data_IF_562257864053
#
_entry.id   IF_562257864053
#
_cell.length_a   1.000
_cell.length_b   1.000
_cell.length_c   1.000
_cell.angle_alpha   90.00
_cell.angle_beta   90.00
_cell.angle_gamma   90.00
#
_symmetry.space_group_name_H-M   'P 1'
#
loop_
_entity.id
_entity.type
_entity.pdbx_description
1 polymer ?
#
# COMPACT_ATOMS: atom_id res chain seq x y z
N UNK A 1 11.07 9.40 11.78
CA UNK A 1 11.08 8.20 12.50
C UNK A 1 13.54 7.87 12.57
N UNK A 2 14.02 7.29 13.87
CA UNK A 2 14.85 7.07 13.15
C UNK A 2 14.58 5.73 12.00
N UNK A 3 16.25 4.98 11.74
CA UNK A 3 16.42 3.63 10.96
C UNK A 3 15.52 2.81 11.32
N UNK A 4 15.86 2.44 12.65
CA UNK A 4 15.48 1.38 13.31
C UNK A 4 13.82 1.17 13.77
N UNK A 5 13.20 2.34 13.61
CA UNK A 5 11.44 2.81 13.87
C UNK A 5 11.06 2.40 12.16
N UNK A 6 11.87 3.22 11.31
CA UNK A 6 11.35 2.37 10.54
C UNK A 6 11.25 0.37 9.94
N UNK A 7 12.51 0.28 10.09
CA UNK A 7 12.26 -1.12 9.79
C UNK A 7 11.18 -1.87 10.96
N UNK A 8 10.75 -1.70 12.34
CA UNK A 8 10.28 -1.90 12.75
C UNK A 8 8.81 -1.97 12.48
N UNK A 9 8.42 -0.72 11.67
CA UNK A 9 7.31 -0.37 11.22
C UNK A 9 7.30 -1.58 9.76
N UNK A 10 8.01 -1.32 8.66
CA UNK A 10 7.87 -2.67 7.96
C UNK A 10 7.67 -4.27 7.87
N UNK A 11 8.08 -4.47 9.14
CA UNK A 11 8.18 -5.60 9.79
C UNK A 11 6.56 -5.83 10.04
N UNK A 12 6.12 -4.68 10.65
CA UNK A 12 5.05 -5.34 11.08
C UNK A 12 4.10 -5.03 10.15
N UNK A 13 4.14 -4.21 9.06
CA UNK A 13 3.47 -3.98 8.10
C UNK A 13 3.17 -5.67 7.05
N UNK A 14 4.66 -5.89 6.94
CA UNK A 14 4.35 -7.42 6.23
C UNK A 14 3.90 -8.17 6.54
N UNK A 15 4.18 -8.46 8.46
CA UNK A 15 3.45 -9.37 8.88
C UNK A 15 1.83 -9.20 8.58
N UNK A 16 1.33 -8.01 8.71
CA UNK A 16 0.07 -7.57 8.68
C UNK A 16 -0.54 -7.86 7.67
N UNK A 17 0.59 -7.58 6.61
CA UNK A 17 -0.14 -7.88 4.80
C UNK A 17 0.09 -9.50 4.72
N UNK A 18 1.10 -10.20 5.36
CA UNK A 18 0.88 -11.56 4.95
C UNK A 18 0.18 -12.27 5.41
N UNK A 19 -0.07 -12.19 7.07
CA UNK A 19 -1.24 -12.71 7.30
C UNK A 19 -2.86 -12.38 6.85
N UNK A 20 -2.79 -10.77 6.38
CA UNK A 20 -4.78 -10.84 5.88
C UNK A 20 -4.60 -11.60 4.27
N UNK A 21 -2.98 -11.81 4.16
CA UNK A 21 -3.25 -11.72 2.46
C UNK A 21 -2.99 -13.76 2.66
N UNK A 22 -2.98 -14.33 3.58
CA UNK A 22 -3.15 -15.73 3.80
C UNK A 22 -4.96 -16.18 4.15
N UNK A 23 -5.14 -14.96 4.93
CA UNK A 23 -6.55 -15.02 5.73
C UNK A 23 -7.48 -15.03 4.10
N UNK A 24 -7.16 -13.64 2.74
CA UNK A 24 -8.17 -13.64 2.07
C UNK A 24 -7.64 -14.41 0.67
N UNK A 25 -6.38 -14.90 1.03
CA UNK A 25 -6.55 -16.40 0.41
C UNK A 25 -7.35 -17.92 0.22
N UNK A 26 -7.17 -18.03 1.99
CA UNK A 26 -8.13 -19.27 2.12
C UNK A 26 -9.52 -19.00 2.27
N UNK A 27 -10.09 -17.72 3.02
CA UNK A 27 -11.32 -17.15 2.57
C UNK A 27 -11.48 -16.81 0.95
N UNK A 28 -12.44 -17.28 0.49
CA UNK A 28 -13.32 -17.41 -0.39
C UNK A 28 -13.83 -15.78 -0.66
N UNK A 29 -13.66 -14.79 -0.17
CA UNK A 29 -13.95 -13.16 -0.33
C UNK A 29 -13.67 -13.05 -1.63
N UNK A 30 -14.93 -12.49 -2.17
CA UNK A 30 -15.22 -11.71 -3.82
C UNK A 30 -14.94 -10.38 -3.56
N UNK A 31 -14.82 -9.74 -2.29
CA UNK A 31 -14.86 -8.23 -1.50
C UNK A 31 -13.69 -7.36 -2.19
N UNK A 32 -14.07 -6.39 -3.31
CA UNK A 32 -13.49 -5.83 -4.09
C UNK A 32 -12.17 -4.64 -2.39
N UNK A 33 -13.34 -4.36 -1.24
CA UNK A 33 -12.40 -3.73 -0.61
C UNK A 33 -11.39 -4.55 0.25
N UNK A 34 -11.35 -5.70 0.59
CA UNK A 34 -10.45 -6.75 0.77
C UNK A 34 -8.86 -6.86 -0.16
N UNK A 35 -9.15 -7.02 -0.95
CA UNK A 35 -8.21 -6.80 -1.87
C UNK A 35 -7.26 -5.30 -2.35
N UNK A 36 -8.06 -4.29 -2.41
CA UNK A 36 -8.28 -2.75 -2.28
C UNK A 36 -6.78 -2.51 -0.98
N UNK A 37 -7.63 -3.12 0.85
CA UNK A 37 -6.56 -3.00 1.48
C UNK A 37 -5.57 -3.55 1.75
N UNK A 38 -5.44 -5.36 0.88
CA UNK A 38 -4.07 -5.81 0.67
C UNK A 38 -3.45 -5.05 0.33
N UNK A 39 -3.41 -4.64 -1.21
CA UNK A 39 -2.92 -3.95 -2.11
C UNK A 39 -1.75 -2.46 -1.42
N UNK A 40 -2.89 -1.46 -0.74
CA UNK A 40 -2.61 -0.52 0.24
C UNK A 40 -1.56 -1.12 1.36
N UNK A 41 -1.75 -2.20 1.90
CA UNK A 41 -0.47 -2.39 2.81
C UNK A 41 0.13 -2.90 2.76
N UNK A 42 0.32 -4.04 1.67
CA UNK A 42 1.77 -4.08 0.82
C UNK A 42 2.31 -2.97 -0.39
N UNK A 43 2.08 -1.63 -0.20
CA UNK A 43 2.01 -0.25 -0.79
C UNK A 43 2.63 0.07 0.36
N UNK A 44 2.27 0.28 1.68
CA UNK A 44 2.70 1.00 2.56
C UNK A 44 4.07 0.07 3.35
N UNK A 45 4.06 -1.19 3.32
CA UNK A 45 5.14 -2.07 3.55
C UNK A 45 6.37 -1.92 2.61
N UNK A 46 6.12 -1.90 1.61
CA UNK A 46 7.13 -1.23 0.53
C UNK A 46 7.54 0.08 0.64
N UNK A 47 7.28 1.42 1.02
CA UNK A 47 7.52 2.38 1.23
C UNK A 47 8.18 2.71 2.77
N UNK A 48 7.55 1.67 3.51
CA UNK A 48 8.32 1.30 4.96
C UNK A 48 9.47 1.01 4.70
N UNK A 49 9.79 -0.24 3.95
CA UNK A 49 11.06 -0.82 3.83
C UNK A 49 11.57 0.29 3.37
N UNK A 50 11.66 0.90 1.63
CA UNK A 50 12.46 1.71 0.92
C UNK A 50 13.27 3.16 1.79
N UNK A 51 11.93 3.40 2.92
CA UNK A 51 12.87 4.25 3.73
C UNK A 51 13.62 4.04 5.00
N UNK A 52 13.46 3.17 5.42
CA UNK A 52 14.08 2.49 6.30
C UNK A 52 15.55 2.11 6.08
N UNK A 53 15.77 1.84 4.33
CA UNK A 53 17.04 1.61 3.46
C UNK A 53 17.85 3.13 3.39
N UNK A 54 16.95 3.80 3.08
CA UNK A 54 17.24 5.18 2.97
C UNK A 54 18.17 6.03 4.01
N UNK A 55 17.75 5.41 5.12
CA UNK A 55 18.46 6.05 6.76
C UNK A 55 17.66 7.78 6.59
N UNK A 56 18.18 7.97 8.21
CA UNK A 56 17.48 9.53 8.52
C UNK A 56 18.23 10.42 7.48
N UNK A 57 17.30 11.67 7.39
CA UNK A 57 18.07 12.72 6.22
C UNK A 57 17.80 12.54 4.98
N UNK A 58 17.01 13.79 4.68
CA UNK A 58 16.23 13.85 3.28
C UNK A 58 14.23 13.83 3.07
N UNK A 59 14.20 14.23 4.32
CA UNK A 59 12.73 14.07 4.46
C UNK A 59 12.29 15.15 4.01
N UNK A 60 12.23 16.16 3.04
CA UNK A 60 11.19 17.36 2.31
C UNK A 60 10.36 17.09 1.87
N UNK A 61 9.18 18.14 2.15
CA UNK A 61 7.97 18.00 1.34
C UNK A 61 8.02 17.42 0.16
N UNK A 62 8.96 18.03 -0.61
CA UNK A 62 9.15 17.91 -2.23
C UNK A 62 9.26 16.14 -2.21
N UNK A 63 9.46 15.65 -1.21
CA UNK A 63 9.86 14.14 -1.51
C UNK A 63 8.25 12.79 -1.54
N UNK A 64 8.03 13.44 0.30
CA UNK A 64 6.94 12.50 0.80
C UNK A 64 5.91 12.53 -0.44
N UNK A 65 4.99 13.89 -0.63
CA UNK A 65 4.34 14.16 -1.50
C UNK A 65 3.94 12.59 -2.55
N UNK A 66 4.90 12.78 -3.64
CA UNK A 66 4.96 12.35 -5.15
C UNK A 66 5.40 10.86 -4.61
N UNK A 67 6.25 10.36 -3.55
CA UNK A 67 6.47 9.09 -3.06
C UNK A 67 5.03 8.72 -2.34
N UNK A 68 4.13 9.45 -1.77
CA UNK A 68 2.83 9.25 -1.08
C UNK A 68 2.08 8.97 -2.00
N UNK A 69 1.96 10.00 -2.97
CA UNK A 69 1.05 10.18 -4.73
C UNK A 69 1.37 8.70 -5.59
N UNK A 70 2.36 8.71 -5.94
CA UNK A 70 3.35 7.21 -6.31
C UNK A 70 2.68 6.01 -5.80
N UNK A 71 2.80 5.91 -4.68
CA UNK A 71 2.12 4.84 -3.91
C UNK A 71 0.65 4.44 -4.16
N UNK A 72 0.05 5.73 -3.79
CA UNK A 72 -1.48 5.47 -3.74
C UNK A 72 -1.90 4.89 -5.41
N UNK A 73 -1.24 6.17 -6.70
CA UNK A 73 -1.67 4.94 -7.61
C UNK A 73 -1.21 3.68 -7.47
N UNK A 74 -0.09 3.27 -7.42
CA UNK A 74 -0.04 1.77 -7.20
C UNK A 74 -0.81 0.92 -6.51
N UNK A 75 -1.55 1.19 -5.75
CA UNK A 75 -2.78 0.37 -5.05
C UNK A 75 -3.22 0.05 -6.13
N UNK A 76 -4.09 0.63 -7.03
CA UNK A 76 -4.71 -0.15 -7.98
C UNK A 76 -4.06 -1.29 -8.83
N UNK A 77 -2.98 -0.52 -9.41
CA UNK A 77 -2.13 -1.66 -9.89
C UNK A 77 -1.88 -2.96 -9.20
N UNK A 78 -1.59 -3.08 -8.23
CA UNK A 78 -1.20 -3.87 -7.38
C UNK A 78 -2.92 -4.79 -6.85
N UNK A 79 -4.12 -3.94 -6.55
CA UNK A 79 -4.84 -4.39 -6.60
C UNK A 79 -5.46 -5.38 -7.88
N UNK A 80 -4.86 -4.91 -8.86
CA UNK A 80 -5.22 -5.90 -10.58
C UNK A 80 -4.59 -6.93 -10.38
N UNK A 81 -3.25 -7.03 -10.13
CA UNK A 81 -2.42 -7.99 -10.25
C UNK A 81 -2.74 -9.14 -8.90
N UNK A 82 -2.96 -8.92 -8.00
CA UNK A 82 -3.85 -9.76 -6.90
C UNK A 82 -4.77 -10.35 -7.34
N UNK A 83 -5.81 -9.47 -8.09
CA UNK A 83 -6.94 -10.10 -8.97
C UNK A 83 -6.77 -11.43 -9.43
N UNK A 84 -5.67 -11.11 -10.49
CA UNK A 84 -4.97 -11.91 -11.52
C UNK A 84 -4.39 -13.38 -10.76
N UNK A 85 -3.40 -12.98 -9.62
CA UNK A 85 -2.69 -14.06 -8.93
C UNK A 85 -3.84 -15.04 -8.49
N UNK A 86 -5.02 -14.05 -7.92
CA UNK A 86 -6.51 -15.28 -7.08
C UNK A 86 -6.83 -15.96 -8.43
N UNK A 87 -7.45 -15.16 -9.31
CA UNK A 87 -8.10 -15.64 -10.68
C UNK A 87 -6.68 -17.47 -10.83
N UNK A 88 -5.69 -16.97 -11.11
CA UNK A 88 -4.86 -17.87 -11.79
C UNK A 88 -4.03 -19.04 -10.55
N UNK A 89 -4.35 -18.91 -9.64
CA UNK A 89 -4.62 -19.76 -8.53
C UNK A 89 -5.74 -20.77 -8.41
N UNK A 90 -6.82 -20.12 -8.67
CA UNK A 90 -7.51 -21.65 -9.18
C UNK A 90 -8.68 -21.10 -9.63
N UNK A 91 -9.27 -22.00 -10.73
CA UNK A 91 -10.54 -21.53 -11.10
C UNK A 91 -11.62 -22.10 -10.65
N UNK A 92 -12.89 -21.23 -10.62
CA UNK A 92 -14.24 -21.29 -10.27
C UNK A 92 -14.56 -21.26 -11.17
N UNK A 93 -15.98 -22.16 -11.53
CA UNK A 93 -16.99 -22.21 -12.66
C UNK A 93 -17.40 -20.63 -12.62
N UNK A 94 -17.66 -20.10 -11.89
CA UNK A 94 -18.38 -18.47 -11.87
C UNK A 94 -16.78 -17.99 -11.46
N UNK A 95 -16.23 -16.77 -12.15
CA UNK A 95 -15.17 -16.14 -11.70
C UNK A 95 -15.18 -15.58 -10.02
N UNK A 96 -14.37 -15.06 -9.53
CA UNK A 96 -14.91 -14.31 -8.35
C UNK A 96 -14.14 -13.11 -8.62
N UNK A 97 -13.94 -12.77 -9.34
CA UNK A 97 -13.89 -11.14 -10.16
C UNK A 97 -13.96 -11.04 -11.81
N UNK A 98 -14.56 -10.15 -11.77
CA UNK A 98 -15.16 -9.77 -12.96
C UNK A 98 -14.06 -8.65 -13.82
N UNK A 99 -14.69 -8.55 -15.37
CA UNK A 99 -13.84 -7.22 -15.99
C UNK A 99 -14.53 -5.91 -15.63
N UNK A 100 -15.55 -5.77 -15.01
CA UNK A 100 -15.80 -4.67 -14.18
C UNK A 100 -15.38 -4.69 -12.88
N UNK A 101 -14.94 -5.34 -12.00
CA UNK A 101 -14.56 -4.98 -10.61
C UNK A 101 -12.98 -4.59 -11.44
N UNK A 102 -12.10 -5.35 -12.10
CA UNK A 102 -10.87 -4.36 -12.62
C UNK A 102 -10.57 -3.54 -12.63
N UNK A 103 -12.24 -2.67 -14.10
CA UNK A 103 -12.24 -1.61 -14.18
C UNK A 103 -12.45 -0.68 -12.92
N UNK A 104 -13.37 -1.12 -12.50
CA UNK A 104 -13.57 -0.35 -10.71
C UNK A 104 -12.76 0.02 -10.07
N UNK A 105 -11.50 -0.55 -9.68
CA UNK A 105 -10.22 -0.81 -9.33
C UNK A 105 -9.44 0.36 -9.83
N UNK A 106 -9.22 -0.06 -10.94
CA UNK A 106 -8.62 1.25 -11.97
C UNK A 106 -9.24 2.17 -12.26
N UNK A 107 -10.12 2.84 -11.87
CA UNK A 107 -11.09 4.06 -11.94
C UNK A 107 -10.39 4.52 -10.23
N UNK A 108 -10.46 4.42 -9.43
CA UNK A 108 -10.46 4.54 -8.24
C UNK A 108 -8.27 4.85 -8.10
N UNK A 109 -7.65 4.69 -8.88
CA UNK A 109 -6.27 5.14 -9.25
C UNK A 109 -6.44 6.80 -8.77
N UNK A 110 -7.06 7.80 -9.21
CA UNK A 110 -6.91 8.85 -9.00
C UNK A 110 -7.42 9.53 -7.38
N UNK A 111 -8.28 8.48 -6.76
CA UNK A 111 -8.90 8.79 -5.20
C UNK A 111 -7.41 8.00 -4.31
N UNK A 112 -7.00 6.91 -4.84
CA UNK A 112 -6.05 6.15 -3.98
C UNK A 112 -4.49 7.20 -4.28
N UNK A 113 -4.35 7.78 -5.37
CA UNK A 113 -3.34 8.89 -5.52
C UNK A 113 -3.41 10.19 -4.51
N UNK A 114 -4.92 10.90 -4.45
CA UNK A 114 -5.00 11.94 -3.35
C UNK A 114 -4.50 10.94 -2.02
N UNK A 115 -5.21 10.32 -1.71
CA UNK A 115 -4.92 9.56 -0.26
C UNK A 115 -3.96 9.24 -0.02
N UNK A 116 -2.61 9.00 -0.54
CA UNK A 116 -1.33 8.43 -0.87
C UNK A 116 -0.45 10.10 -0.54
N UNK A 117 -1.14 10.90 -0.93
CA UNK A 117 -0.10 12.18 -1.31
C UNK A 117 -0.52 13.05 0.21
N UNK A 118 -1.55 12.56 0.31
CA UNK A 118 -2.27 13.12 2.11
C UNK A 118 -1.05 12.16 3.08
N UNK A 119 -1.02 11.13 3.00
CA UNK A 119 -0.71 10.31 3.57
C UNK A 119 1.27 10.44 3.52
N UNK A 120 1.66 10.64 2.52
CA UNK A 120 3.11 11.83 2.51
C UNK A 120 3.31 13.11 2.86
N UNK A 121 2.43 13.72 2.63
CA UNK A 121 2.24 15.01 3.76
C UNK A 121 2.36 15.01 4.90
N UNK A 122 1.55 14.22 5.81
CA UNK A 122 1.29 13.99 7.32
C UNK A 122 2.94 13.11 7.75
N UNK A 123 3.28 12.12 7.04
CA UNK A 123 4.70 11.91 7.22
C UNK A 123 5.47 13.03 7.15
N UNK A 124 5.70 13.91 6.30
CA UNK A 124 6.60 15.08 5.81
C UNK A 124 6.34 15.56 7.57
N UNK A 125 5.37 16.61 7.78
CA UNK A 125 5.10 16.96 8.81
C UNK A 125 5.68 16.27 10.44
N UNK A 126 5.26 15.48 10.32
CA UNK A 126 5.57 14.24 11.27
C UNK A 126 7.19 14.15 11.19
N UNK A 127 7.82 13.68 10.31
CA UNK A 127 9.14 14.50 10.37
C UNK A 127 9.70 15.74 10.81
N UNK A 128 9.43 16.84 9.91
CA UNK A 128 9.74 18.37 10.21
C UNK A 128 9.38 18.24 12.16
N UNK A 129 8.38 18.13 12.47
CA UNK A 129 8.16 18.73 13.99
C UNK A 129 9.02 17.62 14.96
N UNK A 130 9.25 16.40 14.62
CA UNK A 130 10.42 15.94 15.37
C UNK A 130 12.12 16.54 15.31
N UNK A 131 12.52 16.99 13.77
CA UNK A 131 13.81 17.73 13.51
C UNK A 131 13.81 18.83 14.44
N UNK A 132 12.93 19.73 14.51
CA UNK A 132 12.95 21.23 15.18
C UNK A 132 12.99 21.01 16.78
N UNK A 133 12.57 20.19 17.44
CA UNK A 133 12.74 19.73 18.51
C UNK A 133 13.90 19.45 19.39
N UNK A 134 14.78 19.55 18.41
CA UNK A 134 16.75 19.34 19.10
C UNK A 134 17.84 20.30 18.40
#
# INVERSE_FOLDING_TARGET
>A
MDRNGYRRLSRGLWSVAGLFGFLWLGYEDRGLWAVSILAWLLGMAALATWRARRGPGGGDLRWWIPAGAALGAAVSALAVLLILVKLGLHAHPIPDFTASDVRSVLGRAPLWGIAGASLGAGSALLERSRSGSR
#
